data_IF_676352886400
#
_entry.id   IF_676352886400
#
_cell.length_a   1.000
_cell.length_b   1.000
_cell.length_c   1.000
_cell.angle_alpha   90.00
_cell.angle_beta   90.00
_cell.angle_gamma   90.00
#
_symmetry.space_group_name_H-M   'P 1'
#
loop_
_entity.id
_entity.type
_entity.pdbx_description
1 polymer ?
#
# COMPACT_ATOMS: atom_id res chain seq x y z
N UNK A 1 21.54 31.24 -48.42
CA UNK A 1 22.28 30.42 -47.36
C UNK A 1 21.32 30.71 -46.03
N UNK A 2 20.25 29.95 -45.94
CA UNK A 2 19.07 30.26 -44.69
C UNK A 2 19.59 29.12 -43.74
N UNK A 3 19.21 30.37 -42.71
CA UNK A 3 19.52 29.40 -41.25
C UNK A 3 18.31 29.22 -41.00
N UNK A 4 17.75 27.56 -40.76
CA UNK A 4 16.76 26.25 -40.82
C UNK A 4 16.78 26.56 -39.46
N UNK A 5 15.96 27.02 -38.35
CA UNK A 5 15.61 27.20 -36.82
C UNK A 5 15.62 25.69 -36.08
N UNK A 6 16.39 25.77 -35.50
CA UNK A 6 15.85 24.34 -34.32
C UNK A 6 14.57 24.88 -33.46
N UNK A 7 13.10 24.82 -34.29
CA UNK A 7 12.37 24.93 -33.29
C UNK A 7 11.38 23.57 -33.58
N UNK A 8 11.23 22.74 -32.79
CA UNK A 8 10.48 21.85 -32.96
C UNK A 8 10.91 20.27 -32.30
N UNK A 9 11.72 20.35 -31.42
CA UNK A 9 11.55 19.26 -30.11
C UNK A 9 10.80 18.97 -29.12
N UNK A 10 10.37 20.62 -28.53
CA UNK A 10 9.89 20.56 -27.16
C UNK A 10 8.23 20.02 -27.79
N UNK A 11 7.82 20.21 -28.69
CA UNK A 11 5.85 19.81 -29.30
C UNK A 11 5.97 18.55 -29.12
N UNK A 12 6.37 17.70 -29.61
CA UNK A 12 6.07 16.04 -29.72
C UNK A 12 6.06 15.29 -28.55
N UNK A 13 6.54 15.97 -26.93
CA UNK A 13 6.55 15.03 -25.71
C UNK A 13 5.44 14.98 -24.87
N UNK A 14 4.07 15.91 -25.18
CA UNK A 14 2.84 16.32 -24.83
C UNK A 14 3.27 16.74 -23.43
N UNK A 15 4.25 16.91 -23.12
CA UNK A 15 4.21 18.03 -21.65
C UNK A 15 4.09 19.01 -21.80
N UNK A 16 2.54 18.99 -21.50
CA UNK A 16 1.45 20.54 -21.34
C UNK A 16 2.37 21.03 -19.69
N UNK A 17 2.94 21.95 -20.15
CA UNK A 17 3.29 23.22 -19.50
C UNK A 17 2.07 22.73 -17.96
N UNK A 18 2.35 21.95 -17.01
CA UNK A 18 1.18 21.53 -15.74
C UNK A 18 1.32 23.35 -15.33
N UNK A 19 0.06 23.97 -15.72
CA UNK A 19 -0.08 25.08 -15.18
C UNK A 19 0.29 25.28 -13.38
N UNK A 20 1.08 26.21 -12.83
CA UNK A 20 1.36 26.00 -11.58
C UNK A 20 0.26 26.38 -11.12
N UNK A 21 -0.51 25.40 -10.06
CA UNK A 21 -1.85 25.12 -9.69
C UNK A 21 -1.40 26.13 -8.45
N UNK A 22 -0.52 25.88 -7.48
CA UNK A 22 -0.27 27.19 -6.14
C UNK A 22 1.45 27.51 -6.05
N UNK A 23 1.38 28.54 -5.41
CA UNK A 23 2.29 28.77 -4.83
C UNK A 23 2.78 28.32 -3.77
N UNK A 24 1.64 29.11 -2.84
CA UNK A 24 1.16 28.66 -1.00
C UNK A 24 0.08 27.83 -1.06
N UNK A 25 0.01 27.46 0.05
CA UNK A 25 -1.30 26.86 1.01
C UNK A 25 -2.29 27.56 0.82
N UNK A 26 -2.13 29.08 0.98
CA UNK A 26 -3.54 29.77 0.52
C UNK A 26 -4.27 29.44 -0.52
N UNK A 27 -3.36 29.45 -2.01
CA UNK A 27 -3.82 29.76 -3.37
C UNK A 27 -4.51 28.19 -3.33
N UNK A 28 -4.16 27.30 -2.61
CA UNK A 28 -4.80 25.77 -2.47
C UNK A 28 -6.33 26.23 -1.89
N UNK A 29 -6.49 27.10 -0.64
CA UNK A 29 -7.75 27.28 0.18
C UNK A 29 -8.98 27.78 -1.40
N UNK A 30 -7.94 29.09 -1.54
CA UNK A 30 -8.97 29.96 -2.84
C UNK A 30 -9.19 29.21 -3.92
N UNK A 31 -8.45 28.10 -4.33
CA UNK A 31 -9.25 27.16 -5.30
C UNK A 31 -10.01 26.15 -5.05
N UNK A 32 -9.96 26.37 -3.38
CA UNK A 32 -11.60 25.39 -2.98
C UNK A 32 -10.92 24.21 -2.16
N UNK A 33 -9.49 23.92 -2.25
CA UNK A 33 -8.66 22.99 -1.78
C UNK A 33 -8.44 23.00 -0.42
N UNK A 34 -9.62 22.63 0.51
CA UNK A 34 -9.78 23.39 1.99
C UNK A 34 -9.16 22.41 2.81
N UNK A 35 -7.98 22.92 3.25
CA UNK A 35 -6.53 22.35 4.33
C UNK A 35 -5.86 21.47 3.26
N UNK A 36 -5.31 21.80 1.87
CA UNK A 36 -4.25 21.22 1.52
C UNK A 36 -3.08 22.20 1.36
N UNK A 37 -2.27 21.64 1.39
CA UNK A 37 -0.79 22.21 1.32
C UNK A 37 -0.31 22.64 -0.30
N UNK A 38 0.44 23.29 -0.72
CA UNK A 38 1.27 23.74 -1.51
C UNK A 38 2.26 23.26 -2.15
N UNK A 39 2.48 21.28 -2.16
CA UNK A 39 3.43 20.82 -2.73
C UNK A 39 4.16 20.82 -3.98
N UNK A 40 4.92 21.35 -4.25
CA UNK A 40 5.97 21.46 -5.72
C UNK A 40 5.34 21.79 -6.56
N UNK A 41 4.43 22.84 -6.32
CA UNK A 41 3.25 23.42 -7.35
C UNK A 41 2.02 23.26 -7.08
N UNK A 42 1.63 22.36 -6.23
CA UNK A 42 0.01 21.28 -6.56
C UNK A 42 -0.35 21.37 -5.67
N UNK A 43 -1.62 21.09 -5.42
CA UNK A 43 -2.70 21.46 -4.29
C UNK A 43 -2.54 20.26 -3.38
N UNK A 44 -2.26 19.68 -2.47
CA UNK A 44 -2.24 18.26 -2.04
C UNK A 44 -3.00 18.44 -0.66
N UNK A 45 -3.63 17.31 -0.35
CA UNK A 45 -4.16 17.42 0.89
C UNK A 45 -3.42 16.91 1.81
N UNK A 46 -3.41 17.72 2.82
CA UNK A 46 -2.66 17.77 4.14
C UNK A 46 -2.89 16.67 4.97
N UNK A 47 -2.02 15.47 5.09
CA UNK A 47 -2.34 14.21 6.10
C UNK A 47 -2.22 14.63 7.70
N UNK A 48 -3.67 13.80 7.71
CA UNK A 48 -4.39 13.80 9.24
C UNK A 48 -3.00 13.02 10.38
N UNK A 49 -2.11 13.38 10.88
CA UNK A 49 -0.62 13.13 11.11
C UNK A 49 -1.20 13.61 12.75
N UNK A 50 -2.05 13.49 14.19
CA UNK A 50 -2.45 14.50 14.69
C UNK A 50 -2.36 12.95 15.63
N UNK A 51 -2.92 11.55 15.41
CA UNK A 51 -2.34 10.54 15.95
C UNK A 51 -1.37 9.71 16.78
N UNK A 52 -0.18 10.72 15.77
CA UNK A 52 1.55 10.23 15.91
C UNK A 52 1.39 10.34 17.55
N UNK A 53 2.07 9.22 18.01
CA UNK A 53 2.58 9.04 19.51
C UNK A 53 1.28 9.36 20.53
N UNK A 54 -0.10 9.21 20.24
CA UNK A 54 -0.88 8.99 21.15
C UNK A 54 -0.69 7.12 21.24
N UNK A 55 -1.74 6.65 22.45
CA UNK A 55 -1.50 5.16 22.72
C UNK A 55 -2.69 4.97 21.66
N UNK A 56 -2.53 3.81 20.78
CA UNK A 56 -3.99 2.94 19.99
C UNK A 56 -4.63 2.37 20.91
N UNK A 57 -6.09 2.38 20.78
CA UNK A 57 -6.58 1.26 21.97
C UNK A 57 -6.70 0.13 20.93
N UNK A 58 -6.00 -1.08 21.49
CA UNK A 58 -6.01 -2.01 20.87
C UNK A 58 -7.14 -2.71 21.45
N UNK A 59 -7.88 -3.58 20.48
CA UNK A 59 -9.14 -4.37 20.55
C UNK A 59 -8.94 -4.82 21.56
N UNK A 60 -10.26 -5.02 22.17
CA UNK A 60 -10.85 -6.43 23.37
C UNK A 60 -9.93 -7.80 22.77
N UNK A 61 -9.47 -8.72 23.51
CA UNK A 61 -9.13 -9.80 23.17
C UNK A 61 -10.18 -10.78 23.28
N UNK A 62 -11.10 -10.74 23.22
CA UNK A 62 -12.08 -11.77 22.80
C UNK A 62 -12.07 -11.66 21.26
N UNK A 63 -12.26 -12.98 20.27
CA UNK A 63 -12.46 -13.23 18.95
C UNK A 63 -13.86 -11.77 18.47
N UNK A 64 -12.89 -11.16 17.11
CA UNK A 64 -13.54 -10.61 16.79
C UNK A 64 -13.52 -10.85 14.72
N UNK A 65 -15.00 -10.54 14.30
CA UNK A 65 -14.70 -10.38 12.83
C UNK A 65 -13.77 -9.77 11.97
N UNK A 66 -13.09 -10.33 11.74
CA UNK A 66 -12.30 -9.26 10.16
C UNK A 66 -12.50 -10.02 9.22
N UNK A 67 -13.66 -8.61 8.11
CA UNK A 67 -14.13 -8.89 6.87
C UNK A 67 -12.74 -7.94 5.51
N UNK A 68 -12.58 -9.28 4.95
CA UNK A 68 -11.52 -8.65 3.85
C UNK A 68 -12.18 -8.48 2.46
N UNK A 69 -12.48 -7.14 1.88
CA UNK A 69 -12.87 -7.31 0.13
C UNK A 69 -11.70 -7.38 -0.16
N UNK A 70 -11.27 -8.12 -1.19
CA UNK A 70 -10.33 -8.52 -2.30
C UNK A 70 -10.68 -8.36 -3.54
N UNK A 71 -9.85 -7.58 -4.25
CA UNK A 71 -9.80 -6.90 -5.25
C UNK A 71 -8.27 -7.57 -6.16
N UNK A 72 -9.05 -7.33 -7.57
CA UNK A 72 -7.76 -7.30 -8.84
C UNK A 72 -6.83 -6.29 -8.84
N UNK A 73 -5.80 -6.74 -8.89
CA UNK A 73 -4.49 -5.64 -8.25
C UNK A 73 -4.08 -5.15 -10.48
N UNK A 74 -5.01 -5.82 -10.79
CA UNK A 74 -5.17 -5.53 -12.42
C UNK A 74 -5.79 -4.15 -12.29
N UNK A 75 -6.79 -3.57 -11.67
CA UNK A 75 -7.67 -2.56 -11.68
C UNK A 75 -7.02 -1.25 -11.16
N UNK A 76 -6.81 -0.60 -11.30
CA UNK A 76 -6.36 0.51 -10.11
C UNK A 76 -8.08 0.83 -9.65
N UNK A 77 -6.83 0.67 -7.99
CA UNK A 77 -8.52 0.88 -7.00
C UNK A 77 -7.97 2.92 -6.56
N UNK A 78 -8.74 3.58 -7.59
CA UNK A 78 -9.16 5.22 -6.86
C UNK A 78 -9.43 5.43 -6.06
N UNK A 79 -8.78 5.39 -4.54
CA UNK A 79 -9.19 6.01 -3.24
C UNK A 79 -9.96 7.64 -3.42
N UNK A 80 -11.34 7.57 -3.28
CA UNK A 80 -11.45 9.00 -3.66
C UNK A 80 -11.64 9.31 -2.09
N UNK A 81 -11.49 10.32 -1.50
CA UNK A 81 -11.71 10.88 -0.28
C UNK A 81 -12.64 12.24 -0.86
N UNK A 82 -14.10 11.75 -0.66
CA UNK A 82 -15.04 13.24 -0.27
C UNK A 82 -15.77 12.88 0.88
N UNK A 83 -15.40 13.91 1.87
CA UNK A 83 -16.09 14.61 2.94
C UNK A 83 -15.96 13.35 3.97
N UNK A 84 -14.43 12.94 4.70
CA UNK A 84 -14.12 12.17 5.65
C UNK A 84 -14.71 11.11 5.09
N UNK A 85 -15.23 10.39 4.26
CA UNK A 85 -15.53 8.89 3.78
C UNK A 85 -14.40 8.54 3.02
N UNK A 86 -13.73 7.11 3.33
CA UNK A 86 -13.17 6.87 2.38
C UNK A 86 -14.26 5.97 1.34
N UNK A 87 -15.21 6.88 0.64
CA UNK A 87 -16.16 6.22 -0.57
C UNK A 87 -15.16 5.75 -2.05
N UNK A 88 -14.44 4.19 -1.69
CA UNK A 88 -14.28 3.74 -2.83
C UNK A 88 -15.22 3.56 -3.44
N UNK A 89 -14.67 4.41 -4.66
CA UNK A 89 -15.58 4.45 -6.23
C UNK A 89 -15.14 2.67 -6.30
N UNK A 90 -15.90 1.86 -5.53
CA UNK A 90 -15.48 0.22 -6.27
C UNK A 90 -16.70 -0.38 -7.40
N UNK A 91 -17.53 0.70 -7.80
CA UNK A 91 -18.61 0.64 -8.99
C UNK A 91 -17.53 -0.10 -10.24
N UNK A 92 -16.40 -0.04 -9.99
CA UNK A 92 -15.61 -0.79 -11.38
C UNK A 92 -14.56 -1.89 -11.02
N UNK A 93 -14.25 -2.04 -9.68
CA UNK A 93 -13.19 -2.38 -9.07
C UNK A 93 -13.71 -4.03 -9.24
N UNK A 94 -12.95 -4.82 -10.29
CA UNK A 94 -13.44 -6.20 -9.93
C UNK A 94 -12.79 -7.13 -9.00
N UNK A 95 -13.78 -7.54 -8.38
CA UNK A 95 -13.80 -8.44 -7.26
C UNK A 95 -12.70 -9.63 -7.68
N UNK A 96 -12.28 -10.49 -6.46
CA UNK A 96 -11.15 -11.51 -6.47
C UNK A 96 -12.12 -12.82 -6.07
N UNK A 97 -13.13 -13.72 -6.44
CA UNK A 97 -13.76 -14.28 -5.75
C UNK A 97 -12.97 -15.96 -5.70
N UNK A 98 -12.90 -16.40 -4.61
CA UNK A 98 -12.40 -18.09 -4.54
C UNK A 98 -11.14 -18.19 -3.95
N UNK A 99 -10.83 -16.88 -3.37
CA UNK A 99 -9.38 -16.55 -2.77
C UNK A 99 -8.84 -17.31 -1.04
N UNK A 100 -8.88 -18.50 -0.95
CA UNK A 100 -8.30 -19.07 0.38
C UNK A 100 -7.65 -17.87 1.04
N UNK A 101 -7.90 -17.38 2.36
CA UNK A 101 -7.91 -16.46 3.32
C UNK A 101 -7.75 -17.21 4.49
N UNK A 102 -6.68 -16.86 5.08
CA UNK A 102 -6.15 -18.07 6.72
C UNK A 102 -5.56 -16.68 6.97
N UNK A 103 -5.81 -16.91 8.47
CA UNK A 103 -5.30 -16.00 9.82
C UNK A 103 -4.00 -16.73 10.29
N UNK A 104 -3.10 -16.10 10.14
CA UNK A 104 -1.49 -16.90 10.60
C UNK A 104 -1.07 -16.08 11.70
N UNK A 105 -0.33 -16.80 12.86
CA UNK A 105 0.36 -16.49 14.06
C UNK A 105 1.64 -15.71 13.19
N UNK A 106 2.02 -14.20 13.68
CA UNK A 106 3.61 -13.93 13.40
C UNK A 106 4.59 -14.56 13.28
N UNK A 107 4.48 -15.43 14.30
CA UNK A 107 5.81 -16.68 13.98
C UNK A 107 5.82 -17.53 13.82
N UNK A 108 4.80 -17.83 12.54
CA UNK A 108 4.33 -19.04 11.83
C UNK A 108 4.88 -18.58 10.61
N UNK A 109 5.71 -18.31 10.29
CA UNK A 109 6.09 -17.61 8.49
C UNK A 109 5.23 -18.33 7.23
N UNK A 110 5.22 -19.92 7.72
CA UNK A 110 4.77 -20.97 6.39
C UNK A 110 3.30 -21.30 6.82
N UNK A 111 2.68 -20.46 7.88
CA UNK A 111 0.87 -20.51 8.48
C UNK A 111 0.96 -22.19 8.20
N UNK A 112 1.88 -23.02 9.00
CA UNK A 112 1.39 -24.53 8.93
C UNK A 112 0.46 -24.65 10.42
N UNK A 113 -0.14 -23.39 11.13
CA UNK A 113 -1.21 -23.60 11.96
C UNK A 113 -1.89 -22.53 12.37
N UNK A 114 -2.54 -22.34 11.00
CA UNK A 114 -3.33 -20.94 10.92
C UNK A 114 -4.30 -21.05 12.25
N UNK A 115 -4.13 -19.44 12.71
CA UNK A 115 -5.36 -18.87 14.29
C UNK A 115 -7.06 -19.31 13.33
N UNK A 116 -6.96 -19.00 11.92
CA UNK A 116 -8.21 -19.27 11.87
C UNK A 116 -7.81 -20.09 10.14
N UNK A 117 -8.25 -20.98 10.33
CA UNK A 117 -7.96 -21.81 8.74
C UNK A 117 -8.75 -21.18 8.14
N UNK A 118 -9.58 -20.28 7.88
CA UNK A 118 -10.30 -19.34 7.40
C UNK A 118 -10.90 -20.14 6.49
N UNK A 119 -11.46 -19.45 5.22
CA UNK A 119 -12.30 -19.68 4.26
C UNK A 119 -12.17 -18.78 2.56
N UNK A 120 -13.10 -19.51 1.91
CA UNK A 120 -12.96 -18.84 0.28
C UNK A 120 -13.38 -17.65 0.46
N UNK A 121 -13.37 -16.33 -0.58
CA UNK A 121 -13.56 -15.30 -0.60
C UNK A 121 -15.11 -15.95 -1.91
N UNK A 122 -16.40 -14.94 -1.46
CA UNK A 122 -17.56 -14.83 -2.26
C UNK A 122 -17.68 -14.09 -3.34
N UNK A 123 -18.46 -14.48 -4.12
CA UNK A 123 -18.69 -13.83 -5.33
C UNK A 123 -18.19 -12.54 -5.37
N UNK A 124 -18.47 -11.70 -4.27
CA UNK A 124 -18.28 -10.30 -4.59
C UNK A 124 -17.18 -10.25 -3.49
N UNK A 125 -15.69 -11.05 -3.82
CA UNK A 125 -14.51 -11.12 -3.04
C UNK A 125 -14.59 -10.85 -1.76
N UNK A 126 -15.78 -11.21 -1.07
CA UNK A 126 -15.72 -10.88 0.60
C UNK A 126 -15.06 -12.47 1.01
N UNK A 127 -14.63 -12.03 1.94
CA UNK A 127 -14.70 -13.09 2.92
C UNK A 127 -14.55 -12.66 4.60
N UNK A 128 -14.16 -13.66 5.46
CA UNK A 128 -14.57 -13.35 7.20
C UNK A 128 -14.16 -14.11 7.64
N UNK A 129 -12.82 -13.61 8.86
CA UNK A 129 -12.45 -14.34 9.55
C UNK A 129 -12.42 -14.02 10.88
N UNK A 130 -12.50 -15.11 11.84
CA UNK A 130 -12.29 -15.24 13.37
C UNK A 130 -11.07 -14.99 13.85
N UNK A 131 -10.77 -13.68 14.51
CA UNK A 131 -9.36 -13.55 14.81
C UNK A 131 -9.45 -12.76 16.47
N UNK A 132 -8.65 -13.48 17.38
CA UNK A 132 -8.46 -12.36 18.61
C UNK A 132 -8.48 -10.99 18.62
N UNK A 133 -9.50 -10.56 19.55
CA UNK A 133 -8.85 -8.66 19.51
C UNK A 133 -7.61 -8.19 19.37
N UNK A 134 -6.34 -9.04 19.94
CA UNK A 134 -5.23 -8.52 19.84
C UNK A 134 -4.47 -9.23 18.78
N UNK A 135 -4.94 -9.89 17.95
CA UNK A 135 -4.20 -10.56 16.56
C UNK A 135 -3.07 -9.55 15.88
N UNK A 136 -1.94 -9.85 15.65
CA UNK A 136 -0.73 -9.23 15.35
C UNK A 136 -0.24 -10.28 13.91
N UNK A 137 -0.63 -11.05 13.63
CA UNK A 137 -0.53 -12.20 12.46
C UNK A 137 -0.64 -11.24 11.65
N UNK A 138 -0.25 -12.13 10.37
CA UNK A 138 -0.79 -11.59 8.91
C UNK A 138 -1.69 -12.66 8.54
N UNK A 139 -2.71 -11.98 7.48
CA UNK A 139 -3.47 -13.44 6.31
C UNK A 139 -2.76 -13.73 5.56
N UNK A 140 -2.80 -14.48 4.90
CA UNK A 140 -2.49 -16.05 3.98
C UNK A 140 -3.15 -15.37 3.01
N UNK A 141 -3.20 -15.16 1.86
CA UNK A 141 -4.38 -15.20 0.49
C UNK A 141 -3.59 -16.13 -0.46
N UNK A 142 -4.52 -16.94 -0.92
CA UNK A 142 -3.20 -18.06 -1.63
C UNK A 142 -5.01 -18.18 -3.07
N UNK A 143 -4.37 -18.05 -4.09
CA UNK A 143 -4.86 -18.61 -5.59
C UNK A 143 -4.17 -18.61 -6.32
N UNK A 144 -5.16 -19.94 -7.63
CA UNK A 144 -4.37 -20.81 -8.39
C UNK A 144 -3.39 -19.43 -9.57
N UNK A 145 -4.41 -19.02 -9.73
CA UNK A 145 -3.87 -17.15 -10.72
C UNK A 145 -3.14 -16.20 -9.93
N UNK A 146 -2.69 -16.59 -8.52
CA UNK A 146 -2.30 -15.44 -7.93
C UNK A 146 -0.97 -15.35 -7.51
N UNK A 147 -0.16 -14.65 -6.63
CA UNK A 147 0.64 -14.96 -5.99
C UNK A 147 0.20 -15.22 -4.54
N UNK A 148 0.80 -16.02 -3.77
CA UNK A 148 0.83 -16.08 -2.90
C UNK A 148 0.91 -15.04 -1.92
N UNK A 149 0.00 -14.54 -0.70
CA UNK A 149 0.00 -13.00 0.11
C UNK A 149 0.18 -13.28 0.98
N UNK A 150 0.75 -13.01 1.60
CA UNK A 150 0.61 -12.12 3.28
C UNK A 150 0.53 -10.84 3.25
N UNK A 151 -1.06 -10.67 3.85
CA UNK A 151 -1.44 -9.00 4.19
C UNK A 151 -1.51 -8.96 5.82
N UNK A 152 -0.42 -8.00 5.90
CA UNK A 152 -0.28 -7.81 7.53
C UNK A 152 -0.72 -6.21 7.55
N UNK A 153 -2.27 -6.13 8.22
CA UNK A 153 -2.95 -5.42 8.60
C UNK A 153 -2.61 -4.54 9.94
N UNK A 154 -1.41 -4.68 10.31
CA UNK A 154 -1.25 -4.07 11.97
C UNK A 154 -1.90 -4.52 12.75
N UNK A 155 -1.75 -3.80 14.16
CA UNK A 155 -2.73 -4.47 15.30
C UNK A 155 -4.38 -3.59 14.64
N UNK A 156 -5.25 -4.77 15.57
CA UNK A 156 -6.46 -4.41 15.44
C UNK A 156 -7.23 -3.36 16.13
N UNK A 157 -7.85 -2.24 16.05
CA UNK A 157 -8.31 -1.34 16.76
C UNK A 157 -9.73 -1.33 17.51
N UNK A 158 -9.77 -1.27 18.53
CA UNK A 158 -11.04 -0.81 19.36
C UNK A 158 -12.34 -0.60 18.20
N UNK A 159 -12.15 0.76 17.91
CA UNK A 159 -13.22 1.64 17.23
C UNK A 159 -13.40 1.26 15.18
N UNK A 160 -12.66 -0.17 15.25
CA UNK A 160 -13.06 -0.60 13.88
C UNK A 160 -13.61 -2.03 14.07
N UNK A 161 -15.06 -1.61 14.22
CA UNK A 161 -16.05 -2.88 14.67
C UNK A 161 -17.27 -2.68 13.25
N UNK A 162 -17.44 -3.30 12.41
CA UNK A 162 -16.53 -4.52 12.27
C UNK A 162 -15.25 -4.32 11.61
N UNK A 163 -13.78 -4.69 12.06
CA UNK A 163 -12.57 -4.44 11.29
C UNK A 163 -13.19 -4.90 10.15
N UNK A 164 -13.10 -4.10 8.76
CA UNK A 164 -13.29 -4.20 7.66
C UNK A 164 -11.84 -3.59 7.17
N UNK A 165 -10.98 -4.59 6.04
CA UNK A 165 -10.02 -4.65 5.51
C UNK A 165 -10.13 -4.35 3.94
N UNK A 166 -9.43 -4.47 2.98
CA UNK A 166 -8.99 -4.16 1.81
C UNK A 166 -8.11 -5.27 1.46
N UNK A 167 -7.85 -6.33 0.76
CA UNK A 167 -6.64 -7.11 -0.16
C UNK A 167 -6.46 -6.71 -1.21
N UNK A 168 -5.50 -6.50 -1.85
CA UNK A 168 -5.06 -6.37 -2.95
C UNK A 168 -4.48 -7.79 -3.44
N UNK A 169 -5.30 -8.59 -4.32
CA UNK A 169 -4.78 -9.69 -4.82
C UNK A 169 -3.74 -9.29 -6.54
N UNK A 170 -2.81 -10.13 -6.18
CA UNK A 170 -1.64 -9.96 -7.56
C UNK A 170 -1.49 -10.74 -8.58
N UNK A 171 -1.88 -10.99 -9.85
CA UNK A 171 -1.72 -12.51 -10.47
C UNK A 171 -0.07 -12.05 -10.55
N UNK A 172 0.27 -13.09 -11.34
CA UNK A 172 1.95 -13.34 -11.94
C UNK A 172 1.92 -12.68 -12.83
N UNK A 173 0.85 -12.46 -14.05
CA UNK A 173 1.13 -11.60 -15.05
C UNK A 173 1.87 -9.72 -14.72
N UNK A 174 0.16 -9.57 -13.90
CA UNK A 174 0.56 -8.09 -13.33
C UNK A 174 1.73 -7.74 -12.79
N UNK A 175 2.47 -8.92 -11.79
CA UNK A 175 3.47 -8.17 -11.44
C UNK A 175 5.30 -8.30 -12.58
N UNK A 176 4.88 -9.48 -13.33
CA UNK A 176 5.89 -9.17 -14.45
C UNK A 176 5.79 -8.23 -15.70
N UNK A 177 4.31 -7.38 -15.71
CA UNK A 177 4.07 -6.67 -16.18
C UNK A 177 4.31 -5.69 -15.88
N UNK A 178 4.51 -5.27 -14.31
CA UNK A 178 5.00 -4.08 -13.42
C UNK A 178 6.67 -3.94 -13.22
N UNK A 179 7.34 -4.99 -13.44
CA UNK A 179 8.43 -5.69 -13.47
C UNK A 179 9.14 -5.03 -14.71
N UNK A 180 8.34 -5.45 -15.79
CA UNK A 180 9.06 -5.15 -16.77
C UNK A 180 8.65 -3.67 -17.23
N UNK A 181 7.62 -2.99 -16.87
CA UNK A 181 7.59 -1.42 -16.99
C UNK A 181 8.10 -0.49 -16.18
N UNK A 182 9.02 -1.09 -15.15
CA UNK A 182 9.85 -0.60 -14.47
C UNK A 182 11.45 -1.27 -15.04
N UNK A 183 11.53 -1.61 -15.91
CA UNK A 183 13.00 -2.27 -16.32
C UNK A 183 13.88 -3.06 -15.60
N UNK A 184 13.20 -4.00 -14.44
CA UNK A 184 13.62 -4.20 -13.18
C UNK A 184 13.87 -5.71 -13.92
N UNK A 185 14.63 -6.74 -13.56
CA UNK A 185 14.55 -8.25 -13.12
C UNK A 185 13.69 -8.48 -12.72
N UNK A 186 12.83 -9.14 -12.83
CA UNK A 186 11.98 -10.02 -11.53
C UNK A 186 12.31 -11.18 -10.68
N UNK A 187 12.42 -11.38 -10.15
CA UNK A 187 12.65 -13.31 -9.45
C UNK A 187 11.53 -13.78 -9.14
N UNK A 188 10.68 -14.69 -9.84
CA UNK A 188 9.25 -15.15 -9.33
C UNK A 188 9.86 -16.86 -9.21
N UNK A 189 11.20 -17.55 -10.07
CA UNK A 189 11.32 -18.52 -9.62
C UNK A 189 11.64 -19.05 -8.46
N UNK A 190 10.82 -20.05 -7.98
CA UNK A 190 11.68 -20.46 -6.26
C UNK A 190 13.44 -21.25 -6.66
N UNK A 191 13.10 -20.66 -5.22
CA UNK A 191 14.82 -21.19 -5.13
C UNK A 191 15.47 -19.74 -4.92
N UNK A 192 14.80 -18.49 -5.61
CA UNK A 192 15.81 -17.34 -5.79
C UNK A 192 16.29 -16.85 -4.46
N UNK A 193 15.52 -17.20 -3.25
CA UNK A 193 15.64 -16.54 -1.97
C UNK A 193 15.01 -14.84 -1.96
N UNK A 194 14.10 -13.98 -2.61
CA UNK A 194 13.47 -13.19 -3.32
C UNK A 194 11.97 -12.84 -3.11
N UNK A 195 11.29 -12.42 -2.13
CA UNK A 195 10.02 -12.09 -2.44
C UNK A 195 9.93 -10.09 -2.64
N UNK A 196 8.58 -9.83 -2.59
CA UNK A 196 8.10 -8.87 -3.20
C UNK A 196 7.04 -8.21 -2.39
N UNK A 197 7.56 -6.88 -1.79
CA UNK A 197 6.49 -5.82 -0.82
C UNK A 197 5.79 -5.02 -1.46
N UNK A 198 4.43 -4.84 -1.11
CA UNK A 198 3.49 -3.66 -1.76
C UNK A 198 3.01 -3.07 -0.05
N UNK A 199 3.19 -1.85 -0.22
CA UNK A 199 2.42 -1.09 1.20
C UNK A 199 1.33 -0.14 0.77
N UNK A 200 0.47 0.10 1.33
CA UNK A 200 -0.23 1.47 1.77
C UNK A 200 0.12 2.14 3.24
N UNK A 201 -0.21 3.33 2.49
CA UNK A 201 -0.45 4.12 4.34
C UNK A 201 -0.95 5.16 4.65
N UNK A 202 -1.93 4.90 5.59
CA UNK A 202 -2.80 6.16 5.93
C UNK A 202 -2.50 6.67 6.65
N UNK A 203 -2.94 7.93 6.87
CA UNK A 203 -3.03 9.27 7.83
C UNK A 203 -4.18 8.87 8.95
N UNK A 204 -4.09 9.27 9.76
CA UNK A 204 -5.47 9.27 11.47
C UNK A 204 -6.86 9.02 10.81
N UNK A 205 -6.96 10.01 9.74
CA UNK A 205 -8.25 9.64 9.08
C UNK A 205 -8.72 8.48 8.07
N UNK A 206 -7.93 7.75 8.13
CA UNK A 206 -7.92 6.80 7.10
C UNK A 206 -7.55 6.82 5.87
N UNK A 207 -6.73 8.04 5.55
CA UNK A 207 -7.08 8.42 4.09
C UNK A 207 -5.50 7.67 3.64
N UNK A 208 -5.58 7.48 2.26
CA UNK A 208 -4.18 7.03 1.43
C UNK A 208 -3.38 8.16 1.30
N UNK A 209 -2.19 7.97 1.97
CA UNK A 209 -1.07 9.06 1.51
C UNK A 209 0.04 9.60 1.07
N UNK A 210 0.35 10.73 0.73
CA UNK A 210 1.69 10.76 -0.18
C UNK A 210 2.39 11.69 0.29
N UNK A 211 3.70 11.65 0.04
CA UNK A 211 4.91 12.18 0.70
C UNK A 211 5.78 11.22 1.62
N UNK A 212 5.12 10.29 1.97
CA UNK A 212 5.55 9.61 2.88
C UNK A 212 6.47 8.49 2.88
N UNK A 213 7.89 9.44 3.61
CA UNK A 213 9.37 8.46 3.86
C UNK A 213 9.15 7.17 3.90
N UNK A 214 9.56 6.04 2.85
CA UNK A 214 9.66 4.90 3.38
C UNK A 214 11.37 4.24 3.51
N UNK A 215 12.01 3.12 4.00
CA UNK A 215 12.64 2.22 3.81
C UNK A 215 13.12 1.25 4.74
N UNK A 216 13.81 0.39 3.84
CA UNK A 216 13.83 -0.90 4.90
C UNK A 216 15.47 -0.43 5.99
N UNK A 217 15.15 -1.05 6.99
CA UNK A 217 16.15 -1.50 8.21
C UNK A 217 17.24 -1.92 7.69
N UNK A 218 18.71 -1.82 7.97
CA UNK A 218 19.65 -2.36 8.02
C UNK A 218 20.22 -2.38 6.40
N UNK A 219 21.40 -2.55 6.51
CA UNK A 219 21.95 -3.11 5.00
C UNK A 219 21.20 -4.22 4.00
N UNK A 220 20.36 -3.81 2.79
CA UNK A 220 19.51 -4.41 2.11
C UNK A 220 19.56 -4.12 0.87
N UNK A 221 20.70 -3.88 0.19
CA UNK A 221 21.50 -3.43 -1.25
C UNK A 221 20.70 -4.27 -2.20
N UNK A 222 19.97 -4.88 -2.30
CA UNK A 222 19.51 -5.49 -3.30
C UNK A 222 17.99 -5.64 -3.84
N UNK A 223 17.17 -5.46 -2.75
CA UNK A 223 15.73 -4.77 -3.09
C UNK A 223 15.52 -3.30 -4.06
N UNK A 224 14.88 -3.29 -4.57
CA UNK A 224 14.57 -2.32 -5.46
C UNK A 224 13.78 -1.51 -5.43
N UNK A 225 13.66 -0.44 -4.36
CA UNK A 225 12.23 0.22 -3.95
C UNK A 225 11.23 0.88 -5.26
N UNK A 226 10.12 1.29 -4.80
CA UNK A 226 9.47 1.91 -6.12
C UNK A 226 8.23 2.56 -5.42
N UNK A 227 7.52 3.26 -6.58
CA UNK A 227 6.28 3.91 -5.90
C UNK A 227 5.04 3.32 -7.19
N UNK A 228 3.96 4.03 -7.08
CA UNK A 228 3.07 4.00 -8.10
C UNK A 228 2.83 5.87 -8.14
N UNK A 229 3.06 6.18 -9.07
CA UNK A 229 3.12 7.67 -10.06
C UNK A 229 2.09 7.69 -10.70
N UNK A 230 0.56 7.89 -10.18
CA UNK A 230 -0.80 8.07 -11.76
C UNK A 230 -0.29 6.79 -12.04
N UNK A 231 -0.74 5.87 -11.45
CA UNK A 231 -0.50 4.20 -11.36
C UNK A 231 0.51 3.40 -12.55
N UNK A 232 1.69 4.38 -12.60
CA UNK A 232 2.57 4.30 -13.44
C UNK A 232 3.80 3.73 -12.58
N UNK A 233 4.71 3.02 -13.14
CA UNK A 233 5.58 2.00 -11.24
C UNK A 233 6.76 2.88 -11.79
N UNK A 234 7.61 3.77 -11.10
CA UNK A 234 8.72 4.53 -10.93
C UNK A 234 9.21 3.67 -9.92
N UNK A 235 10.74 3.65 -10.50
CA UNK A 235 12.00 2.95 -9.70
C UNK A 235 12.51 3.83 -8.96
N UNK A 236 13.60 3.67 -7.85
CA UNK A 236 14.08 4.58 -7.18
C UNK A 236 13.73 5.43 -5.85
N UNK A 237 12.58 5.66 -6.02
CA UNK A 237 12.08 6.62 -5.36
C UNK A 237 11.36 5.40 -3.69
N UNK A 238 12.06 6.54 -2.54
CA UNK A 238 11.54 6.23 -1.36
C UNK A 238 10.65 7.40 -0.90
N UNK A 239 9.71 7.95 -1.81
CA UNK A 239 8.69 9.04 -0.84
C UNK A 239 7.07 8.68 -1.55
N UNK A 240 6.59 8.26 -1.38
CA UNK A 240 5.11 8.21 -1.87
C UNK A 240 4.78 9.24 -2.60
N UNK A 241 3.89 8.94 -3.44
CA UNK A 241 3.47 9.58 -4.03
C UNK A 241 2.08 9.97 -4.12
N UNK A 242 0.70 10.10 -5.12
CA UNK A 242 -0.51 10.12 -5.10
C UNK A 242 -1.27 8.57 -5.13
N UNK A 243 -1.98 8.62 -3.89
CA UNK A 243 -2.42 6.90 -4.15
C UNK A 243 -1.85 6.20 -2.53
N UNK A 244 -0.61 6.75 -2.30
CA UNK A 244 -0.08 6.70 -0.99
C UNK A 244 0.52 5.13 -0.86
N UNK A 245 0.79 4.64 -1.94
CA UNK A 245 1.33 3.03 -2.65
C UNK A 245 2.70 3.10 -2.69
N UNK A 246 3.19 2.11 -2.59
CA UNK A 246 5.13 1.63 -3.18
C UNK A 246 4.93 0.03 -2.27
N UNK A 247 6.32 0.08 -2.70
CA UNK A 247 6.91 -1.58 -2.61
C UNK A 247 8.55 -1.27 -2.54
N UNK A 248 8.90 -2.90 -2.81
CA UNK A 248 9.91 -2.58 -3.31
C UNK A 248 9.89 -3.99 -3.76
N UNK A 249 10.68 -4.82 -4.83
CA UNK A 249 10.81 -5.55 -5.80
C UNK A 249 12.47 -6.82 -5.76
N UNK A 250 12.59 -7.56 -5.25
CA UNK A 250 13.81 -8.26 -5.04
C UNK A 250 14.10 -8.40 -4.29
N UNK A 251 13.16 -8.40 -2.55
CA UNK A 251 13.53 -8.22 -1.26
C UNK A 251 14.01 -10.03 -0.97
N UNK A 252 15.29 -10.23 -0.34
CA UNK A 252 15.86 -11.52 0.32
C UNK A 252 14.81 -11.32 1.23
N UNK A 253 14.47 -13.20 1.31
CA UNK A 253 13.41 -13.84 2.14
C UNK A 253 13.81 -13.59 3.61
N UNK A 254 13.34 -13.68 4.28
CA UNK A 254 13.30 -13.70 5.96
C UNK A 254 12.67 -12.62 6.91
N UNK A 255 13.31 -12.05 8.34
CA UNK A 255 12.85 -11.01 8.09
C UNK A 255 12.65 -9.36 8.04
N UNK A 256 12.39 -8.79 7.96
CA UNK A 256 12.30 -7.58 7.65
C UNK A 256 11.83 -6.57 8.00
N UNK A 257 12.34 -5.11 8.58
CA UNK A 257 11.63 -4.23 9.07
C UNK A 257 12.06 -2.96 8.18
N UNK A 258 10.58 -2.13 7.79
CA UNK A 258 10.19 -1.19 7.22
C UNK A 258 9.79 -0.12 7.76
N UNK A 259 10.18 1.05 7.92
CA UNK A 259 10.09 2.38 8.61
C UNK A 259 9.54 3.05 7.41
N UNK A 260 8.99 3.74 8.10
CA UNK A 260 7.44 4.68 7.51
C UNK A 260 7.68 5.89 7.92
N UNK A 261 7.97 7.50 7.60
CA UNK A 261 8.06 8.72 8.09
C UNK A 261 6.80 9.82 7.42
N UNK A 262 6.19 10.22 7.83
CA UNK A 262 5.59 11.72 7.50
C UNK A 262 6.11 12.32 6.91
N UNK A 263 5.50 12.94 5.89
CA UNK A 263 6.15 14.40 5.57
C UNK A 263 6.63 15.40 6.75
N UNK A 264 7.54 15.88 6.81
CA UNK A 264 8.48 16.86 7.87
C UNK A 264 8.82 15.55 9.31
N UNK A 265 9.17 14.49 9.14
CA UNK A 265 10.12 13.83 9.37
C UNK A 265 9.46 12.90 10.99
N UNK A 266 8.53 13.29 11.40
CA UNK A 266 7.74 12.11 12.25
C UNK A 266 7.79 11.15 12.06
N UNK A 267 7.57 9.93 12.94
CA UNK A 267 7.99 8.54 12.63
C UNK A 267 6.84 8.19 12.19
N UNK A 268 5.91 7.47 11.71
CA UNK A 268 4.73 6.64 11.84
C UNK A 268 4.77 5.61 12.32
N UNK A 269 5.79 5.00 12.33
CA UNK A 269 5.86 3.66 12.64
C UNK A 269 6.48 2.59 11.60
N UNK A 270 6.89 1.10 12.29
CA UNK A 270 7.35 0.15 11.28
C UNK A 270 6.85 -1.18 11.46
N UNK A 271 6.97 -1.49 9.81
CA UNK A 271 6.21 -2.95 9.79
C UNK A 271 7.25 -4.06 9.78
N UNK A 272 7.18 -4.76 10.40
CA UNK A 272 7.88 -6.14 11.01
C UNK A 272 7.37 -7.28 10.19
N UNK A 273 7.79 -7.51 9.54
CA UNK A 273 7.29 -8.88 7.93
C UNK A 273 8.47 -9.80 7.91
N UNK A 274 7.71 -10.95 7.54
CA UNK A 274 8.76 -12.31 6.85
C UNK A 274 8.29 -11.71 5.34
N UNK A 275 9.32 -11.87 4.69
CA UNK A 275 9.43 -11.58 3.31
C UNK A 275 9.46 -13.26 3.04
N UNK A 276 8.63 -13.86 2.30
CA UNK A 276 8.55 -15.57 1.67
C UNK A 276 8.95 -15.55 0.07
N UNK A 277 9.42 -16.66 -0.23
CA UNK A 277 10.20 -16.29 -1.32
C UNK A 277 8.91 -16.57 -2.54
N UNK A 278 8.91 -15.96 -3.77
CA UNK A 278 8.43 -16.16 -4.96
C UNK A 278 6.99 -15.74 -4.09
N UNK A 279 6.72 -15.07 -3.16
CA UNK A 279 5.35 -14.33 -2.59
C UNK A 279 5.28 -12.95 -2.48
N UNK A 280 4.04 -12.24 -2.38
CA UNK A 280 3.92 -10.96 -1.96
C UNK A 280 3.81 -10.87 -0.61
N UNK A 281 4.56 -9.81 -0.14
CA UNK A 281 3.96 -9.34 1.18
C UNK A 281 3.31 -7.89 1.05
N UNK A 282 2.12 -7.34 1.83
CA UNK A 282 1.41 -6.56 1.47
C UNK A 282 1.14 -6.09 2.68
N UNK A 283 1.52 -4.64 2.74
CA UNK A 283 1.28 -4.23 3.87
C UNK A 283 0.21 -2.55 4.01
N UNK A 284 -0.36 -2.78 5.10
CA UNK A 284 -1.65 -1.72 5.43
C UNK A 284 -0.82 -1.14 6.35
N UNK A 285 -0.60 0.27 6.54
CA UNK A 285 0.03 0.52 7.44
C UNK A 285 -0.63 2.22 7.89
N UNK A 286 -1.29 2.18 9.11
CA UNK A 286 -2.36 2.93 9.58
C UNK A 286 -1.46 3.87 10.84
N UNK A 287 -1.57 4.95 10.85
CA UNK A 287 -0.90 5.92 11.47
C UNK A 287 -0.91 5.44 13.18
N UNK A 288 -2.24 5.67 13.02
CA UNK A 288 -2.88 5.29 14.36
C UNK A 288 -3.21 4.69 15.19
N UNK A 289 -2.66 3.00 14.17
CA UNK A 289 -2.54 1.78 14.34
C UNK A 289 -1.27 1.45 15.52
N UNK A 290 -0.07 2.43 15.75
CA UNK A 290 1.10 2.02 15.92
C UNK A 290 0.68 2.07 17.53
N UNK A 291 0.61 1.15 18.07
CA UNK A 291 0.62 0.46 20.03
C UNK A 291 2.05 0.84 20.06
N UNK A 292 3.00 1.83 21.12
CA UNK A 292 3.54 1.53 21.68
C UNK A 292 4.05 0.67 22.28
#
# INVERSE_FOLDING_TARGET
MGSLALLGCAQLAGIEERELECRTDADCEERGFEGAACVSNVCEPKGDWSCIGQPARVADPAKRPVVLELFDGSVPVTFGSSQGKTDLELAEAKRYPGVLAEACNPLDATCENPVDAGAKSDAQGRVTLEVPGTFAGFIRLSHEDALDTSLYLGPLLAEDDPSQYFGTVVSKTLLVGLAAAMNVPLSLEPKNGKGHVIFSVFDCADRLMEGVDFAIEGKQTEATPWILLDQTPVVGATRSERGGTGGFVNVPTGNLVIRFRAPGGADIGRANVFIRESALTSIMLRARAQAR
#
